data_IF_030417488132
#
_entry.id   IF_030417488132
#
_cell.length_a   1.000
_cell.length_b   1.000
_cell.length_c   1.000
_cell.angle_alpha   90.00
_cell.angle_beta   90.00
_cell.angle_gamma   90.00
#
_symmetry.space_group_name_H-M   'P 1'
#
loop_
_entity.id
_entity.type
_entity.pdbx_description
1 polymer ?
#
# COMPACT_ATOMS: atom_id res chain seq x y z
N UNK A 1 6.87 -21.61 7.20
CA UNK A 1 7.59 -20.21 6.42
C UNK A 1 7.72 -20.52 4.83
N UNK A 2 7.47 -19.32 3.64
CA UNK A 2 7.12 -19.51 2.80
C UNK A 2 8.62 -20.03 2.07
N UNK A 3 8.74 -20.87 1.02
CA UNK A 3 10.01 -20.91 0.41
C UNK A 3 10.51 -20.34 -0.53
N UNK A 4 11.64 -19.49 -0.68
CA UNK A 4 11.57 -18.19 -1.44
C UNK A 4 12.39 -18.72 -2.94
N UNK A 5 12.16 -18.49 -4.14
CA UNK A 5 12.87 -18.60 -4.86
C UNK A 5 13.94 -18.36 -5.22
N UNK A 6 14.87 -18.33 -6.29
CA UNK A 6 16.49 -18.19 -6.46
C UNK A 6 17.12 -16.96 -6.73
N UNK A 7 15.82 -16.15 -7.05
CA UNK A 7 15.68 -14.76 -7.52
C UNK A 7 15.22 -13.75 -6.29
N UNK A 8 14.26 -14.54 -5.35
CA UNK A 8 13.96 -13.81 -3.99
C UNK A 8 15.56 -14.32 -2.65
N UNK A 9 16.00 -15.34 -3.10
CA UNK A 9 17.19 -15.63 -2.51
C UNK A 9 18.38 -14.51 -2.47
N UNK A 10 18.80 -14.41 -3.88
CA UNK A 10 19.05 -13.63 -4.14
C UNK A 10 19.56 -11.73 -3.53
N UNK A 11 18.58 -11.23 -3.80
CA UNK A 11 17.76 -10.37 -3.30
C UNK A 11 18.12 -10.11 -1.51
N UNK A 12 17.41 -11.14 -0.95
CA UNK A 12 17.44 -11.00 0.39
C UNK A 12 18.62 -11.52 0.67
N UNK A 13 19.78 -11.83 0.47
CA UNK A 13 21.44 -12.07 0.52
C UNK A 13 21.69 -10.64 0.33
N UNK A 14 21.50 -10.11 -1.19
CA UNK A 14 22.17 -8.68 -1.22
C UNK A 14 21.83 -7.90 -0.56
N UNK A 15 20.80 -7.61 0.23
CA UNK A 15 19.82 -6.54 1.12
C UNK A 15 19.94 -6.94 2.52
N UNK A 16 20.35 -8.18 2.70
CA UNK A 16 20.53 -8.32 4.12
C UNK A 16 21.08 -7.47 5.62
N UNK A 17 21.43 -6.32 5.14
CA UNK A 17 22.04 -5.60 5.94
C UNK A 17 20.92 -4.36 5.86
N UNK A 18 20.03 -4.34 5.15
CA UNK A 18 18.78 -3.25 4.85
C UNK A 18 17.45 -3.84 5.44
N UNK A 19 17.15 -5.13 5.75
CA UNK A 19 16.13 -5.56 5.98
C UNK A 19 16.15 -5.73 7.62
N UNK A 20 15.39 -4.62 8.22
CA UNK A 20 15.18 -4.72 9.44
C UNK A 20 13.46 -4.74 9.54
N UNK A 21 13.05 -4.68 10.76
CA UNK A 21 11.95 -3.87 10.95
C UNK A 21 11.47 -2.87 11.11
N UNK A 22 10.83 -2.29 9.85
CA UNK A 22 10.55 -0.72 9.64
C UNK A 22 8.90 -0.67 9.45
N UNK A 23 8.18 -1.09 9.93
CA UNK A 23 7.09 -1.60 9.83
C UNK A 23 6.35 -0.31 10.33
N UNK A 24 5.47 0.85 9.81
CA UNK A 24 4.76 1.72 10.04
C UNK A 24 3.07 1.69 10.60
N UNK A 25 2.98 2.27 11.44
CA UNK A 25 1.36 2.21 11.65
C UNK A 25 0.58 2.78 10.86
N UNK A 26 -0.44 2.85 10.94
CA UNK A 26 -1.10 3.34 9.67
C UNK A 26 -1.35 4.64 9.97
N UNK A 27 -1.21 5.40 11.00
CA UNK A 27 -1.19 6.58 11.23
C UNK A 27 0.09 7.51 10.61
N UNK A 28 0.72 6.90 10.91
CA UNK A 28 2.30 7.64 10.13
C UNK A 28 2.18 7.27 8.47
N UNK A 29 1.42 6.29 8.11
CA UNK A 29 1.52 6.19 6.80
C UNK A 29 0.27 7.55 6.16
N UNK A 30 -0.70 8.04 7.41
CA UNK A 30 -1.66 8.82 6.70
C UNK A 30 -1.08 10.06 6.76
N UNK A 31 -0.40 10.23 7.39
CA UNK A 31 1.04 11.39 7.78
C UNK A 31 1.62 11.63 7.11
N UNK A 32 2.49 10.30 6.05
CA UNK A 32 3.39 10.44 4.89
C UNK A 32 2.51 10.85 3.96
N UNK A 33 1.39 9.83 3.41
CA UNK A 33 0.19 10.70 2.25
C UNK A 33 0.27 11.92 2.27
N UNK A 34 -0.48 12.66 3.32
CA UNK A 34 -0.74 13.79 3.39
C UNK A 34 0.41 15.10 3.76
N UNK A 35 1.75 14.40 3.68
CA UNK A 35 3.25 15.56 3.49
C UNK A 35 3.42 15.66 2.02
N UNK A 36 3.21 14.41 1.30
CA UNK A 36 3.64 14.10 -0.14
C UNK A 36 2.67 14.83 -1.22
N UNK A 37 1.57 14.84 -0.54
CA UNK A 37 0.70 14.84 -1.99
C UNK A 37 -0.35 16.11 -1.29
N UNK A 38 -1.04 16.51 -2.12
CA UNK A 38 -2.24 17.49 -1.56
C UNK A 38 -3.55 16.67 -1.53
N UNK A 39 -3.76 16.50 -1.07
CA UNK A 39 -5.34 15.38 -0.39
C UNK A 39 -6.43 16.62 -0.52
N UNK A 40 -8.00 15.62 -0.30
CA UNK A 40 -8.89 16.06 0.26
C UNK A 40 -9.49 14.47 0.84
N UNK A 41 -9.44 14.28 1.91
CA UNK A 41 -10.47 13.85 3.06
C UNK A 41 -11.85 13.41 2.12
N UNK A 42 -12.34 12.26 2.17
CA UNK A 42 -13.24 12.09 2.30
C UNK A 42 -13.80 10.55 2.79
N UNK A 43 -13.22 10.11 3.50
CA UNK A 43 -13.72 9.30 4.81
C UNK A 43 -15.49 9.04 4.68
N UNK A 44 -15.73 10.39 4.76
CA UNK A 44 -17.18 10.19 5.37
C UNK A 44 -18.03 11.01 3.98
N UNK A 45 -17.41 10.74 2.92
CA UNK A 45 -17.77 10.87 1.63
C UNK A 45 -18.46 9.35 1.01
N UNK A 46 -19.52 9.12 0.98
CA UNK A 46 -19.76 7.51 0.42
C UNK A 46 -20.73 7.83 -1.21
N UNK A 47 -20.12 8.81 -1.93
CA UNK A 47 -20.59 9.17 -3.71
C UNK A 47 -19.36 8.71 -4.11
N UNK A 48 -18.04 8.94 -3.58
CA UNK A 48 -17.24 9.66 -4.58
C UNK A 48 -16.23 8.14 -4.59
N UNK A 49 -16.80 7.66 -4.04
CA UNK A 49 -15.44 6.43 -3.57
C UNK A 49 -15.87 4.76 -3.49
N UNK A 50 -17.49 5.03 -3.31
CA UNK A 50 -18.07 4.05 -2.62
C UNK A 50 -17.79 2.58 -2.79
N UNK A 51 -17.68 2.37 -4.43
CA UNK A 51 -17.48 1.29 -5.21
C UNK A 51 -16.48 0.65 -4.65
N UNK A 52 -14.95 1.30 -4.84
CA UNK A 52 -13.88 1.05 -4.19
C UNK A 52 -13.89 0.86 -2.61
N UNK A 53 -14.41 1.28 -1.88
CA UNK A 53 -13.99 1.07 -0.26
C UNK A 53 -15.29 -0.03 -0.06
N UNK A 54 -16.15 -0.27 -1.12
CA UNK A 54 -16.97 -2.17 -0.78
C UNK A 54 -15.39 -3.22 -1.45
N UNK A 55 -15.00 -3.07 -2.38
CA UNK A 55 -14.07 -3.64 -3.10
C UNK A 55 -12.97 -3.86 -1.26
N UNK A 56 -12.35 -3.12 -1.10
CA UNK A 56 -11.16 -2.86 -0.34
C UNK A 56 -11.39 -3.53 0.77
N UNK A 57 -13.03 -3.35 1.29
CA UNK A 57 -13.93 -3.91 2.61
C UNK A 57 -13.68 -5.41 2.45
N UNK A 58 -14.08 -6.29 1.29
CA UNK A 58 -14.07 -7.39 0.60
C UNK A 58 -12.31 -7.79 0.62
N UNK A 59 -11.76 -7.22 0.39
CA UNK A 59 -10.22 -7.53 0.05
C UNK A 59 -9.59 -7.67 1.78
N UNK A 60 -9.87 -6.91 2.82
CA UNK A 60 -9.43 -6.91 3.89
C UNK A 60 -9.89 -8.03 4.87
N UNK A 61 -11.50 -8.44 4.65
CA UNK A 61 -11.92 -9.32 5.12
C UNK A 61 -11.80 -10.69 4.53
N UNK A 62 -11.31 -10.59 3.34
CA UNK A 62 -10.99 -12.36 2.84
C UNK A 62 -9.38 -12.10 2.23
N UNK A 63 -8.68 -11.28 3.45
CA UNK A 63 -7.27 -11.61 3.54
C UNK A 63 -7.07 -12.83 4.61
N UNK A 64 -5.88 -13.70 4.07
CA UNK A 64 -5.00 -14.47 4.89
C UNK A 64 -4.85 -14.25 6.33
N UNK A 65 -4.89 -12.76 6.67
CA UNK A 65 -4.59 -12.56 7.68
C UNK A 65 -6.20 -12.41 8.67
N UNK A 66 -7.15 -12.66 8.03
CA UNK A 66 -8.11 -12.94 8.43
C UNK A 66 -8.85 -14.19 8.20
N UNK A 67 -7.75 -15.15 8.09
CA UNK A 67 -8.59 -16.79 8.06
C UNK A 67 -9.84 -17.20 8.84
N UNK A 68 -9.30 -16.64 9.92
CA UNK A 68 -10.42 -17.20 10.99
C UNK A 68 -11.59 -16.31 10.92
N UNK A 69 -11.65 -15.35 10.32
CA UNK A 69 -12.89 -14.63 10.47
C UNK A 69 -13.13 -13.70 11.59
N UNK A 70 -12.31 -13.48 12.36
CA UNK A 70 -12.18 -12.65 13.82
C UNK A 70 -12.35 -11.28 13.91
N UNK A 71 -12.23 -10.72 12.13
CA UNK A 71 -11.97 -9.33 11.46
C UNK A 71 -13.74 -9.33 10.65
N UNK A 72 -14.20 -8.12 11.21
CA UNK A 72 -15.96 -8.12 10.56
C UNK A 72 -15.99 -6.91 10.32
N UNK A 73 -16.42 -6.75 9.12
CA UNK A 73 -16.65 -5.21 8.67
C UNK A 73 -16.50 -3.67 9.73
N UNK A 74 -17.24 -4.49 10.67
CA UNK A 74 -17.76 -3.00 12.01
C UNK A 74 -16.24 -2.81 12.53
N UNK A 75 -15.59 -3.70 12.10
CA UNK A 75 -13.84 -3.25 13.01
C UNK A 75 -12.68 -2.57 12.38
N UNK A 76 -13.36 -2.87 10.80
CA UNK A 76 -12.74 -2.01 9.95
C UNK A 76 -12.60 -0.32 10.05
N UNK A 77 -11.90 0.62 10.21
CA UNK A 77 -11.70 2.14 10.48
C UNK A 77 -11.04 3.15 9.35
N UNK A 78 -11.83 3.20 8.34
CA UNK A 78 -11.35 3.17 6.81
C UNK A 78 -10.94 4.95 6.87
N UNK A 79 -9.55 4.95 6.49
CA UNK A 79 -9.91 6.53 5.75
C UNK A 79 -9.15 6.83 4.55
N UNK A 80 -9.87 7.79 3.82
CA UNK A 80 -9.94 7.74 1.98
C UNK A 80 -9.53 8.82 1.33
N UNK A 81 -8.54 9.26 0.95
CA UNK A 81 -8.47 10.58 0.34
C UNK A 81 -8.45 10.38 -1.42
N UNK A 82 -8.73 11.50 -1.60
CA UNK A 82 -8.89 12.14 -3.38
C UNK A 82 -7.44 12.79 -3.09
N UNK A 83 -6.72 12.37 -3.92
CA UNK A 83 -5.06 13.05 -4.44
C UNK A 83 -5.71 13.94 -5.23
N UNK A 84 -5.00 15.03 -4.89
CA UNK A 84 -5.50 16.88 -5.93
C UNK A 84 -4.83 16.95 -7.00
N UNK A 85 -5.42 16.58 -8.25
CA UNK A 85 -4.82 17.25 -9.55
C UNK A 85 -3.68 18.40 -9.64
N UNK A 86 -2.88 18.41 -9.45
CA UNK A 86 -1.55 19.55 -8.57
C UNK A 86 -0.38 19.08 -9.47
N UNK A 87 0.19 20.27 -9.33
CA UNK A 87 2.20 19.33 -9.91
C UNK A 87 3.05 18.71 -8.87
N UNK A 88 2.17 18.44 -7.23
CA UNK A 88 2.94 17.35 -6.97
C UNK A 88 2.42 15.54 -7.26
N UNK A 89 0.92 16.39 -8.20
CA UNK A 89 1.05 14.37 -8.26
C UNK A 89 0.74 14.63 -10.24
N UNK A 90 1.38 15.46 -10.83
CA UNK A 90 1.04 15.83 -12.27
C UNK A 90 1.88 14.72 -12.92
N UNK A 91 2.47 13.84 -12.78
CA UNK A 91 2.89 12.69 -13.25
C UNK A 91 2.31 11.15 -13.02
N UNK A 92 1.83 11.67 -11.51
CA UNK A 92 0.77 9.97 -11.53
C UNK A 92 -0.48 10.21 -12.24
N UNK A 93 -0.88 11.51 -12.44
CA UNK A 93 -1.84 11.61 -13.34
C UNK A 93 -1.97 11.56 -15.02
N UNK A 94 -0.96 12.09 -15.31
CA UNK A 94 -0.32 11.66 -16.74
C UNK A 94 -0.53 9.88 -17.34
N UNK A 95 -0.10 9.59 -15.89
CA UNK A 95 0.37 8.03 -16.59
C UNK A 95 -1.13 7.39 -16.33
N UNK A 96 -1.83 7.87 -15.58
CA UNK A 96 -2.82 7.33 -14.82
C UNK A 96 -4.09 7.26 -16.11
N UNK A 97 -4.33 8.65 -16.54
CA UNK A 97 -5.58 8.87 -17.73
C UNK A 97 -4.82 8.42 -18.75
N UNK A 98 -3.54 7.73 -19.37
CA UNK A 98 -3.62 6.99 -20.44
C UNK A 98 -4.30 5.68 -19.87
N UNK A 99 -4.59 5.34 -19.11
CA UNK A 99 -5.12 3.60 -18.83
C UNK A 99 -6.54 3.97 -18.35
N UNK A 100 -6.88 4.90 -17.39
CA UNK A 100 -8.63 5.50 -17.04
C UNK A 100 -8.82 6.53 -17.12
N UNK A 101 -9.17 6.89 -18.12
CA UNK A 101 -10.05 8.12 -18.62
C UNK A 101 -10.44 9.22 -17.96
N UNK A 102 -9.18 10.19 -17.36
CA UNK A 102 -9.30 11.39 -16.29
C UNK A 102 -10.20 10.86 -14.94
N UNK A 103 -9.98 9.75 -14.70
CA UNK A 103 -11.09 9.64 -12.83
C UNK A 103 -9.92 10.04 -12.48
N UNK A 104 -10.40 10.25 -10.78
CA UNK A 104 -9.33 10.68 -9.89
C UNK A 104 -8.93 9.44 -8.98
N UNK A 105 -7.79 9.68 -8.44
CA UNK A 105 -6.82 8.86 -7.85
C UNK A 105 -7.43 8.71 -6.45
N UNK A 106 -7.70 7.50 -5.58
CA UNK A 106 -7.90 7.56 -4.65
C UNK A 106 -7.07 7.10 -3.10
N UNK A 107 -6.87 6.65 -2.59
CA UNK A 107 -6.11 6.16 -1.15
C UNK A 107 -7.00 5.79 -0.48
N UNK A 108 -7.09 4.66 -0.14
CA UNK A 108 -7.71 4.33 1.09
C UNK A 108 -6.66 3.32 2.00
N UNK A 109 -7.24 3.69 3.52
CA UNK A 109 -6.28 3.23 4.26
C UNK A 109 -7.36 2.38 5.44
N UNK A 110 -6.80 1.55 6.00
CA UNK A 110 -8.09 1.00 7.31
C UNK A 110 -6.65 1.02 8.05
N UNK A 111 -6.81 1.62 9.75
CA UNK A 111 -6.25 1.71 10.47
C UNK A 111 -6.55 0.93 11.55
N UNK A 112 -7.82 -0.25 11.51
CA UNK A 112 -7.40 -1.03 12.25
C UNK A 112 -6.39 -2.11 11.58
N UNK A 113 -5.99 -2.70 10.21
CA UNK A 113 -4.85 -3.77 10.12
C UNK A 113 -3.63 -3.14 9.45
N UNK A 114 -3.72 -1.91 8.97
CA UNK A 114 -3.03 -0.98 8.22
C UNK A 114 -2.73 -1.69 6.67
N UNK A 115 -3.79 -2.57 6.46
CA UNK A 115 -3.78 -2.29 4.81
C UNK A 115 -4.31 -1.20 4.11
N UNK A 116 -3.66 -0.78 3.06
CA UNK A 116 -4.09 0.35 2.02
C UNK A 116 -4.24 -0.74 0.53
N UNK A 117 -5.01 0.44 -0.11
CA UNK A 117 -4.80 0.76 -1.90
C UNK A 117 -5.00 2.01 -2.07
N UNK A 118 -4.51 2.39 -3.40
CA UNK A 118 -4.37 3.42 -4.36
C UNK A 118 -4.79 2.58 -5.70
N UNK A 119 -5.76 3.29 -6.20
CA UNK A 119 -6.16 2.71 -7.94
C UNK A 119 -4.81 3.10 -8.54
N UNK A 120 -3.90 3.91 -8.23
CA UNK A 120 -2.41 4.48 -9.36
C UNK A 120 -1.30 3.69 -8.22
N UNK A 121 -1.25 2.54 -9.68
CA UNK A 121 0.01 1.66 -9.46
C UNK A 121 0.92 2.22 -8.41
N UNK A 122 1.73 3.27 -9.34
CA UNK A 122 3.14 3.97 -8.47
C UNK A 122 2.43 4.59 -7.37
N UNK A 123 1.61 5.25 -6.57
CA UNK A 123 1.36 5.51 -5.49
C UNK A 123 0.80 4.37 -4.86
N UNK A 124 0.61 2.99 -4.75
CA UNK A 124 0.21 1.96 -4.20
C UNK A 124 1.81 1.32 -4.17
N UNK A 125 2.68 1.25 -4.93
CA UNK A 125 4.30 0.10 -4.80
C UNK A 125 4.70 1.71 -4.01
N UNK A 126 4.50 2.78 -4.29
CA UNK A 126 5.26 3.51 -3.03
C UNK A 126 4.84 3.74 -1.60
N UNK A 127 3.58 3.78 -1.56
CA UNK A 127 2.84 3.04 -0.66
C UNK A 127 2.95 2.33 0.36
N UNK A 128 3.56 0.96 -0.51
CA UNK A 128 3.81 -0.32 -0.19
C UNK A 128 5.36 -0.16 0.67
N UNK A 129 6.17 0.28 -0.57
CA UNK A 129 7.70 0.31 0.59
C UNK A 129 7.64 1.10 1.65
N UNK A 130 6.62 2.20 1.24
CA UNK A 130 7.00 3.13 2.64
C UNK A 130 6.75 2.87 3.68
N UNK A 131 5.33 1.89 3.85
CA UNK A 131 5.05 0.90 5.10
C UNK A 131 5.78 -0.15 5.77
N UNK A 132 6.65 -0.21 4.99
CA UNK A 132 7.96 -1.10 5.48
C UNK A 132 7.76 -2.77 5.70
N UNK A 133 8.46 -3.61 6.03
CA UNK A 133 7.82 -5.14 6.27
C UNK A 133 8.07 -4.73 7.98
N UNK A 134 7.54 -5.85 8.47
CA UNK A 134 7.69 -6.48 9.97
C UNK A 134 8.86 -7.42 9.85
N UNK A 135 9.25 -7.77 11.46
CA UNK A 135 10.22 -8.41 11.33
C UNK A 135 9.39 -9.95 11.46
N UNK A 136 8.12 -10.15 11.21
CA UNK A 136 7.14 -11.48 11.07
C UNK A 136 7.41 -11.88 9.49
N UNK A 137 7.86 -11.25 8.42
CA UNK A 137 7.55 -10.91 7.32
C UNK A 137 8.97 -11.51 6.82
N UNK A 138 9.99 -11.07 7.63
CA UNK A 138 11.65 -11.57 7.47
C UNK A 138 11.73 -12.92 7.51
N UNK A 139 11.37 -12.96 8.95
CA UNK A 139 11.56 -14.31 9.33
C UNK A 139 10.83 -15.72 8.51
N UNK A 140 9.32 -15.35 8.44
CA UNK A 140 8.50 -15.99 7.69
C UNK A 140 8.82 -16.27 6.22
N UNK A 141 9.68 -15.20 5.69
CA UNK A 141 9.66 -14.94 4.02
C UNK A 141 8.27 -14.50 3.35
N UNK A 142 7.67 -13.53 4.13
CA UNK A 142 6.17 -13.06 3.62
C UNK A 142 6.03 -13.03 1.91
N UNK A 143 4.94 -12.77 1.14
CA UNK A 143 4.95 -11.92 -0.04
C UNK A 143 4.89 -10.81 0.22
N UNK A 144 4.90 -10.15 1.09
CA UNK A 144 5.26 -8.64 1.81
C UNK A 144 6.84 -8.49 1.42
N UNK A 145 7.49 -9.55 2.10
CA UNK A 145 9.23 -9.92 1.87
C UNK A 145 9.50 -9.26 0.49
N UNK A 146 8.95 -10.40 -0.36
CA UNK A 146 9.06 -10.22 -1.86
C UNK A 146 8.61 -9.16 -2.05
N UNK A 147 8.03 -8.74 -2.30
CA UNK A 147 7.62 -7.56 -3.01
C UNK A 147 8.47 -6.17 -2.37
N UNK A 148 8.56 -5.94 -1.34
CA UNK A 148 9.46 -4.84 -1.04
C UNK A 148 11.35 -5.72 -1.20
N UNK A 149 11.35 -6.48 -1.56
CA UNK A 149 12.76 -6.68 -2.17
C UNK A 149 12.88 -6.75 -3.42
N UNK A 150 11.56 -6.47 -4.19
CA UNK A 150 11.58 -5.79 -5.94
C UNK A 150 11.74 -4.80 -6.21
N UNK A 151 10.86 -3.67 -5.02
CA UNK A 151 11.04 -2.51 -5.40
C UNK A 151 11.93 -1.96 -4.60
N UNK A 152 12.72 -2.91 -3.82
CA UNK A 152 13.88 -2.23 -3.31
C UNK A 152 15.33 -2.40 -4.38
N UNK A 153 15.46 -3.72 -5.01
CA UNK A 153 16.67 -3.58 -6.47
C UNK A 153 15.66 -2.80 -7.11
N UNK A 154 14.83 -2.45 -7.85
CA UNK A 154 13.92 -1.37 -8.68
C UNK A 154 14.47 0.02 -8.47
N UNK A 155 14.81 0.24 -7.05
CA UNK A 155 15.01 1.88 -6.91
C UNK A 155 16.59 2.03 -6.68
N UNK A 156 17.37 0.63 -5.96
CA UNK A 156 18.70 0.58 -6.40
C UNK A 156 18.92 0.47 -7.53
N UNK A 157 18.76 -0.10 -8.65
CA UNK A 157 18.85 -0.39 -9.72
C UNK A 157 19.61 1.03 -10.94
N UNK A 158 17.64 2.04 -10.06
CA UNK A 158 17.30 2.92 -11.22
C UNK A 158 17.91 4.26 -10.90
N UNK A 159 19.50 4.31 -9.61
CA UNK A 159 19.87 5.26 -9.41
C UNK A 159 21.63 4.98 -10.54
#
# INVERSE_FOLDING_TARGET
MRKLNNYELTLKNKYHDMLKDNRKSPAEICYYIESKYNVVDVSNDDSVILKYKAIFIENCLNSICNAEGLLKKEDLKLVSYIVKRDEKSKTHYEKFDKQYAFSEIYIIVDMTTGDMNSNCDEINTDLFFQRGISKLDIENNSEDLSLYLNILEEIMTKK
#
